data_IF_317293799499
#
_entry.id   IF_317293799499
#
_cell.length_a   1.000
_cell.length_b   1.000
_cell.length_c   1.000
_cell.angle_alpha   90.00
_cell.angle_beta   90.00
_cell.angle_gamma   90.00
#
_symmetry.space_group_name_H-M   'P 1'
#
loop_
_entity.id
_entity.type
_entity.pdbx_description
1 polymer ?
#
# COMPACT_ATOMS: atom_id res chain seq x y z
N UNK A 1 2.36 32.04 5.78
CA UNK A 1 3.42 30.83 5.30
C UNK A 1 2.14 30.20 4.33
N UNK A 2 2.66 29.74 3.38
CA UNK A 2 2.02 29.24 2.23
C UNK A 2 2.00 27.37 2.84
N UNK A 3 0.94 26.87 3.32
CA UNK A 3 1.08 25.56 3.11
C UNK A 3 0.84 24.74 2.15
N UNK A 4 2.12 23.60 1.84
CA UNK A 4 2.08 23.31 0.52
C UNK A 4 0.82 22.21 1.18
N UNK A 5 0.14 21.93 -0.08
CA UNK A 5 -0.80 21.16 -0.30
C UNK A 5 0.23 19.31 -0.30
N UNK A 6 -0.65 18.36 0.60
CA UNK A 6 0.00 17.10 0.60
C UNK A 6 -0.09 16.52 -1.34
N UNK A 7 1.04 15.53 -1.43
CA UNK A 7 0.80 14.73 -2.50
C UNK A 7 -0.20 13.93 -2.78
N UNK A 8 -0.80 13.85 -3.96
CA UNK A 8 -2.12 13.12 -4.16
C UNK A 8 -1.30 11.16 -4.10
N UNK A 9 -2.18 10.62 -3.54
CA UNK A 9 -1.64 9.25 -3.08
C UNK A 9 -2.21 8.35 -4.15
N UNK A 10 -1.36 7.60 -4.47
CA UNK A 10 -1.78 6.49 -5.57
C UNK A 10 -0.86 5.40 -5.07
N UNK A 11 -1.89 4.18 -4.86
CA UNK A 11 -1.75 2.99 -4.76
C UNK A 11 -0.66 1.98 -5.61
N UNK A 12 -0.57 2.16 -6.70
CA UNK A 12 -0.50 1.53 -7.93
C UNK A 12 -1.54 0.58 -9.03
N UNK A 13 -1.20 -0.23 -9.41
CA UNK A 13 -2.31 -1.35 -10.10
C UNK A 13 -2.48 -2.30 -9.30
N UNK A 14 -3.80 -2.80 -9.46
CA UNK A 14 -3.94 -4.23 -8.72
C UNK A 14 -3.02 -5.18 -9.23
N UNK A 15 -3.14 -6.31 -8.11
CA UNK A 15 -2.39 -7.14 -8.61
C UNK A 15 -2.96 -8.58 -8.31
N UNK A 16 -2.46 -9.43 -9.64
CA UNK A 16 -3.42 -11.08 -9.24
C UNK A 16 -2.16 -12.02 -9.03
N UNK A 17 -1.88 -12.78 -8.38
CA UNK A 17 -1.47 -13.42 -7.60
C UNK A 17 -1.66 -15.13 -7.05
N UNK A 18 -1.54 -16.42 -8.15
CA UNK A 18 -1.75 -17.66 -8.16
C UNK A 18 -1.14 -18.10 -7.09
N UNK A 19 -1.55 -18.61 -5.86
CA UNK A 19 -1.30 -19.35 -5.15
C UNK A 19 -0.17 -19.02 -3.88
N UNK A 20 0.23 -17.16 -3.90
CA UNK A 20 1.27 -16.54 -3.33
C UNK A 20 0.55 -16.00 -2.16
N UNK A 21 1.04 -16.40 -1.01
CA UNK A 21 0.70 -15.70 0.09
C UNK A 21 1.33 -14.16 0.29
N UNK A 22 2.23 -13.56 -0.61
CA UNK A 22 2.70 -12.59 -0.73
C UNK A 22 2.85 -11.59 -1.64
N UNK A 23 2.91 -10.21 -1.44
CA UNK A 23 3.04 -9.38 -2.56
C UNK A 23 4.05 -7.97 -1.89
N UNK A 24 4.43 -7.57 -3.51
CA UNK A 24 4.88 -6.26 -3.28
C UNK A 24 3.67 -4.50 -3.30
N UNK A 25 3.30 -3.88 -2.31
CA UNK A 25 2.68 -2.74 -2.37
C UNK A 25 3.16 -1.67 -3.57
N UNK A 26 3.12 -1.01 -4.43
CA UNK A 26 3.96 -0.16 -4.86
C UNK A 26 3.02 1.17 -5.32
N UNK A 27 3.13 1.93 -4.35
CA UNK A 27 2.68 3.43 -4.17
C UNK A 27 3.70 4.30 -4.28
N UNK A 28 3.26 5.35 -4.79
CA UNK A 28 4.09 6.85 -5.36
C UNK A 28 4.72 7.44 -4.11
N UNK A 29 5.77 7.54 -4.44
CA UNK A 29 6.79 8.43 -2.87
C UNK A 29 6.15 10.25 -3.34
N UNK A 30 6.01 10.44 -2.14
CA UNK A 30 5.21 11.48 -1.38
C UNK A 30 6.46 12.57 -1.47
N UNK A 31 6.12 13.40 -2.04
CA UNK A 31 6.67 14.91 -2.37
C UNK A 31 6.67 15.77 -1.33
N UNK A 32 5.59 15.60 -0.58
CA UNK A 32 5.16 16.26 0.85
C UNK A 32 4.03 15.72 1.39
N UNK A 33 4.46 15.52 2.47
CA UNK A 33 4.13 14.43 3.72
C UNK A 33 4.63 13.56 3.64
N UNK A 34 3.19 12.68 4.25
CA UNK A 34 4.29 11.08 4.62
C UNK A 34 3.20 10.42 4.07
N UNK A 35 3.47 9.27 3.60
CA UNK A 35 2.52 8.20 3.27
C UNK A 35 2.44 6.76 4.29
N UNK A 36 1.40 6.37 4.53
CA UNK A 36 1.10 5.04 5.16
C UNK A 36 0.09 4.11 4.38
N UNK A 37 0.63 2.90 4.22
CA UNK A 37 -0.40 1.36 4.04
C UNK A 37 -1.06 0.87 4.93
N UNK A 38 -2.55 1.02 4.60
CA UNK A 38 -3.53 0.44 5.50
C UNK A 38 -4.02 -0.75 5.35
N UNK A 39 -4.38 -1.71 5.43
CA UNK A 39 -5.40 -2.69 5.17
C UNK A 39 -7.26 -2.53 5.35
N UNK A 40 -7.89 -2.36 4.58
CA UNK A 40 -9.20 -1.93 3.93
C UNK A 40 -9.83 -3.04 4.28
N UNK A 41 -9.53 -4.22 3.61
CA UNK A 41 -10.44 -5.43 4.08
C UNK A 41 -9.72 -6.14 3.17
N UNK A 42 -9.85 -7.69 4.00
CA UNK A 42 -9.45 -9.21 3.40
C UNK A 42 -8.22 -9.48 4.94
N UNK A 43 -6.75 -9.86 4.59
CA UNK A 43 -6.08 -10.41 4.91
C UNK A 43 -4.75 -9.99 4.78
N UNK A 44 -3.82 -10.14 5.18
CA UNK A 44 -2.65 -9.65 4.93
C UNK A 44 -1.54 -9.14 5.91
N UNK A 45 -0.80 -9.00 6.16
CA UNK A 45 0.26 -8.44 7.45
C UNK A 45 1.70 -7.40 6.08
N UNK A 46 1.36 -6.45 6.36
CA UNK A 46 2.39 -5.06 6.06
C UNK A 46 3.63 -4.81 6.64
N UNK A 47 4.68 -5.50 6.03
CA UNK A 47 5.80 -5.62 6.87
C UNK A 47 6.48 -3.73 7.02
N UNK A 48 6.54 -2.95 6.16
CA UNK A 48 6.52 -1.87 6.36
C UNK A 48 5.81 -0.84 6.04
N UNK A 49 4.45 -0.45 6.75
CA UNK A 49 3.61 0.66 6.41
C UNK A 49 3.83 1.60 5.97
N UNK A 50 4.88 2.68 6.30
CA UNK A 50 5.92 3.98 6.15
C UNK A 50 6.36 3.73 4.83
N UNK A 51 6.70 2.61 4.09
CA UNK A 51 7.63 2.49 2.97
C UNK A 51 6.60 2.23 1.80
N UNK A 52 6.56 3.50 0.50
CA UNK A 52 5.57 3.50 -0.32
C UNK A 52 5.90 2.31 -1.54
N UNK A 53 6.78 1.45 -0.99
CA UNK A 53 7.62 -0.08 -1.99
C UNK A 53 7.16 -0.85 -0.18
N UNK A 54 6.56 -1.20 -0.67
CA UNK A 54 6.27 -2.26 1.30
C UNK A 54 5.94 -3.60 0.83
N UNK A 55 6.49 -4.87 1.62
CA UNK A 55 6.04 -6.32 1.26
C UNK A 55 4.85 -6.25 1.84
N UNK A 56 4.00 -6.95 1.80
CA UNK A 56 2.80 -8.00 2.52
C UNK A 56 3.10 -9.20 2.43
N UNK A 57 2.24 -9.65 3.29
CA UNK A 57 2.91 -11.26 3.75
C UNK A 57 1.19 -12.12 4.68
N UNK A 58 1.04 -13.57 4.25
CA UNK A 58 -0.19 -14.01 5.13
C UNK A 58 -1.62 -13.34 4.40
N UNK A 59 -1.43 -13.48 2.75
CA UNK A 59 -2.44 -13.18 1.86
C UNK A 59 -3.45 -14.08 2.28
N UNK A 60 -4.81 -13.71 2.27
CA UNK A 60 -5.77 -14.47 2.24
C UNK A 60 -6.18 -14.97 0.71
N UNK A 61 -6.76 -16.03 0.60
CA UNK A 61 -7.43 -15.94 -0.67
C UNK A 61 -8.52 -15.09 -1.05
N UNK A 62 -8.86 -14.94 -2.07
CA UNK A 62 -9.73 -13.51 -2.75
C UNK A 62 -9.65 -12.57 -2.79
N UNK A 63 -9.99 -11.38 -2.83
CA UNK A 63 -9.43 -10.20 -3.00
C UNK A 63 -9.05 -9.25 -1.46
N UNK A 64 -8.05 -8.55 -1.06
CA UNK A 64 -7.34 -8.27 -0.72
C UNK A 64 -6.95 -6.89 -1.09
N UNK A 65 -7.52 -5.95 -0.12
CA UNK A 65 -7.81 -4.61 -0.27
C UNK A 65 -6.51 -3.83 0.72
N UNK A 66 -5.91 -2.82 -0.42
CA UNK A 66 -4.33 -1.63 0.63
C UNK A 66 -4.89 -0.51 0.35
N UNK A 67 -4.82 0.58 0.86
CA UNK A 67 -4.94 1.63 0.64
C UNK A 67 -3.64 2.53 0.85
N UNK A 68 -2.94 3.20 0.28
CA UNK A 68 -1.59 4.08 0.77
C UNK A 68 -2.34 5.82 0.80
N UNK A 69 -2.03 6.29 1.68
CA UNK A 69 -2.39 7.66 1.93
C UNK A 69 -1.19 8.62 2.33
#
# INVERSE_FOLDING_TARGET
TRNQTPTVSNAGSNQTQCETATATLAGNAPTVGTGTWTLVSGTGTITTPSSNTSGVTALGYGANVFRWT
#
